data_IF_754478450861
#
_entry.id   IF_754478450861
#
_cell.length_a   1.000
_cell.length_b   1.000
_cell.length_c   1.000
_cell.angle_alpha   90.00
_cell.angle_beta   90.00
_cell.angle_gamma   90.00
#
_symmetry.space_group_name_H-M   'P 1'
#
loop_
_entity.id
_entity.type
_entity.pdbx_description
1 polymer ?
#
# COMPACT_ATOMS: atom_id res chain seq x y z
N UNK A 1 9.25 -31.55 13.04
CA UNK A 1 8.13 -30.70 12.20
C UNK A 1 9.27 -29.97 11.69
N UNK A 2 7.95 -29.09 10.61
CA UNK A 2 8.51 -28.40 10.07
C UNK A 2 8.25 -26.90 10.23
N UNK A 3 9.83 -26.90 10.84
CA UNK A 3 9.73 -25.33 10.87
C UNK A 3 9.72 -24.69 9.77
N UNK A 4 9.88 -24.92 8.31
CA UNK A 4 9.31 -23.95 7.57
C UNK A 4 7.83 -23.89 7.18
N UNK A 5 6.79 -24.79 7.63
CA UNK A 5 5.73 -24.65 7.34
C UNK A 5 5.36 -23.87 8.22
N UNK A 6 5.93 -23.97 9.91
CA UNK A 6 5.88 -23.24 10.76
C UNK A 6 5.86 -21.84 10.23
N UNK A 7 7.09 -21.65 9.96
CA UNK A 7 7.47 -20.30 9.37
C UNK A 7 6.43 -19.34 8.88
N UNK A 8 5.87 -20.74 7.83
CA UNK A 8 4.95 -19.63 6.95
C UNK A 8 3.42 -19.43 7.59
N UNK A 9 3.00 -20.51 8.10
CA UNK A 9 1.56 -20.04 9.18
C UNK A 9 1.94 -18.78 10.34
N UNK A 10 3.68 -19.00 10.57
CA UNK A 10 3.50 -17.87 11.65
C UNK A 10 3.44 -16.48 10.61
N UNK A 11 3.98 -16.09 9.54
CA UNK A 11 3.91 -15.37 8.90
C UNK A 11 2.03 -15.22 8.76
N UNK A 12 1.50 -15.81 7.69
CA UNK A 12 0.14 -16.05 7.81
C UNK A 12 -0.68 -15.54 9.17
N UNK A 13 -0.63 -16.00 9.81
CA UNK A 13 -1.02 -14.92 11.50
C UNK A 13 -0.44 -13.69 11.91
N UNK A 14 0.67 -13.17 11.34
CA UNK A 14 0.87 -11.72 11.40
C UNK A 14 0.35 -11.07 10.74
N UNK A 15 0.05 -11.78 9.77
CA UNK A 15 -0.88 -10.74 8.43
C UNK A 15 -1.89 -10.75 8.77
N UNK A 16 -2.25 -11.50 9.35
CA UNK A 16 -4.10 -11.59 10.21
C UNK A 16 -4.00 -10.91 11.36
N UNK A 17 -3.19 -10.22 11.92
CA UNK A 17 -3.11 -10.09 13.46
C UNK A 17 -3.23 -8.64 13.36
N UNK A 18 -3.99 -8.04 15.00
CA UNK A 18 -4.48 -6.67 14.75
C UNK A 18 -3.35 -5.69 14.45
N UNK A 19 -2.30 -6.09 14.01
CA UNK A 19 -1.22 -5.11 13.87
C UNK A 19 -1.36 -4.70 12.83
N UNK A 20 -1.68 -5.35 11.75
CA UNK A 20 -2.01 -5.29 9.91
C UNK A 20 -2.91 -4.19 10.36
N UNK A 21 -4.31 -4.23 11.23
CA UNK A 21 -4.53 -3.11 11.25
C UNK A 21 -4.23 -1.97 11.65
N UNK A 22 -3.72 -1.41 11.97
CA UNK A 22 -2.56 -0.40 13.07
C UNK A 22 -1.27 0.11 11.88
N UNK A 23 -1.45 -0.33 10.78
CA UNK A 23 -1.04 0.16 9.46
C UNK A 23 0.44 -1.11 9.93
N UNK A 24 0.09 -2.06 10.33
CA UNK A 24 1.36 -2.92 9.82
C UNK A 24 1.63 -3.43 8.55
N UNK A 25 0.81 -3.19 7.65
CA UNK A 25 0.45 -3.11 6.04
C UNK A 25 1.21 -2.96 5.52
N UNK A 26 2.49 -3.29 4.87
CA UNK A 26 3.92 -2.93 3.83
C UNK A 26 2.69 -2.31 2.44
N UNK A 27 2.14 -3.59 2.05
CA UNK A 27 1.77 -2.99 0.51
C UNK A 27 0.51 -2.67 0.67
N UNK A 28 0.02 -1.51 -0.50
CA UNK A 28 -1.51 -1.43 -0.69
C UNK A 28 -1.90 -1.42 -1.62
N UNK A 29 -2.61 -2.24 -2.41
CA UNK A 29 -3.41 -2.72 -3.62
C UNK A 29 -4.19 -1.43 -3.98
N UNK A 30 -4.09 -1.42 -5.09
CA UNK A 30 -5.10 -0.48 -6.13
C UNK A 30 -6.27 -0.14 -5.43
N UNK A 31 -7.52 -1.05 -4.84
CA UNK A 31 -8.15 -0.43 -4.51
C UNK A 31 -8.40 0.18 -2.90
N UNK A 32 -7.29 -0.18 -2.33
CA UNK A 32 -7.10 0.32 -1.04
C UNK A 32 -6.18 1.92 -1.42
N UNK A 33 -6.08 1.92 -1.76
CA UNK A 33 -5.15 3.00 -2.81
C UNK A 33 -6.51 4.36 -3.04
N UNK A 34 -7.04 3.55 -3.35
CA UNK A 34 -8.44 4.46 -4.19
C UNK A 34 -8.98 4.51 -3.33
N UNK A 35 -9.80 3.84 -1.90
CA UNK A 35 -10.87 3.75 -1.15
C UNK A 35 -9.77 5.16 0.40
N UNK A 36 -8.62 5.11 0.46
CA UNK A 36 -7.47 5.87 1.21
C UNK A 36 -7.22 7.11 0.60
N UNK A 37 -7.31 7.01 -0.59
CA UNK A 37 -6.97 8.68 -1.12
C UNK A 37 -8.22 9.59 -1.71
N UNK A 38 -9.19 8.65 -1.88
CA UNK A 38 -10.20 8.86 -2.25
C UNK A 38 -10.69 9.37 -3.87
N UNK A 39 -9.53 8.76 -4.67
CA UNK A 39 -9.42 9.49 -6.07
C UNK A 39 -9.56 8.28 -6.88
N UNK A 40 -10.29 8.55 -8.32
CA UNK A 40 -10.64 7.50 -8.71
C UNK A 40 -9.17 6.53 -9.73
N UNK A 41 -8.87 5.89 -10.19
CA UNK A 41 -8.21 4.87 -10.76
C UNK A 41 -7.49 6.00 -12.33
N UNK A 42 -8.26 6.27 -13.01
CA UNK A 42 -7.90 6.98 -13.91
C UNK A 42 -6.64 8.42 -13.28
N UNK A 43 -7.88 8.91 -12.38
CA UNK A 43 -6.66 10.36 -11.83
C UNK A 43 -5.38 9.97 -10.94
N UNK A 44 -5.70 8.71 -10.48
CA UNK A 44 -4.39 8.06 -9.69
C UNK A 44 -3.20 7.80 -11.02
N UNK A 45 -3.65 7.14 -11.81
CA UNK A 45 -2.26 7.30 -12.88
C UNK A 45 -2.30 8.25 -13.66
N UNK A 46 -2.90 9.56 -13.91
CA UNK A 46 -2.68 10.48 -14.38
C UNK A 46 -1.31 11.08 -13.49
N UNK A 47 -1.24 11.29 -12.18
CA UNK A 47 -0.74 11.30 -11.06
C UNK A 47 0.31 11.06 -11.30
N UNK A 48 0.66 9.46 -11.60
CA UNK A 48 1.66 8.81 -11.28
C UNK A 48 2.37 9.17 -12.89
N UNK A 49 1.94 9.14 -14.05
CA UNK A 49 2.39 9.83 -14.83
C UNK A 49 3.01 10.96 -15.14
N UNK A 50 2.66 12.17 -13.97
CA UNK A 50 2.84 13.28 -14.11
C UNK A 50 4.03 13.14 -12.26
N UNK A 51 4.55 12.21 -12.15
CA UNK A 51 5.36 12.00 -10.96
C UNK A 51 4.79 12.70 -9.77
N UNK A 52 3.99 13.08 -9.39
CA UNK A 52 2.93 13.59 -8.08
C UNK A 52 1.96 12.51 -7.52
N UNK A 53 2.73 11.11 -7.73
CA UNK A 53 2.29 10.43 -6.35
C UNK A 53 3.43 8.93 -6.86
N UNK A 54 3.47 8.59 -5.67
CA UNK A 54 4.26 7.31 -5.85
C UNK A 54 4.09 6.28 -7.30
N UNK A 55 5.07 5.59 -7.55
CA UNK A 55 5.02 4.71 -8.71
C UNK A 55 4.90 3.46 -7.69
N UNK A 56 3.77 2.44 -8.35
CA UNK A 56 3.66 1.05 -7.45
C UNK A 56 5.17 0.46 -7.80
N UNK A 57 5.42 -0.54 -6.85
CA UNK A 57 6.17 -2.00 -7.14
C UNK A 57 5.47 -2.90 -7.42
N UNK A 58 6.54 -3.85 -8.28
CA UNK A 58 5.72 -4.74 -8.63
C UNK A 58 5.99 -5.92 -8.13
N UNK A 59 5.09 -6.81 -7.36
CA UNK A 59 5.09 -7.81 -6.41
C UNK A 59 5.45 -9.10 -6.99
N UNK A 60 4.88 -8.73 -8.26
CA UNK A 60 4.65 -10.10 -9.16
C UNK A 60 4.76 -10.33 -10.52
N UNK A 61 4.26 -11.56 -11.44
CA UNK A 61 3.86 -10.50 -12.85
C UNK A 61 3.01 -10.15 -12.78
N UNK A 62 1.92 -10.10 -12.82
CA UNK A 62 0.70 -9.57 -12.72
C UNK A 62 -0.21 -8.62 -11.82
N UNK A 63 1.30 -8.17 -10.60
CA UNK A 63 0.54 -7.86 -9.18
C UNK A 63 1.41 -6.85 -8.99
N UNK A 64 0.85 -5.72 -8.95
CA UNK A 64 1.52 -4.62 -8.34
C UNK A 64 0.68 -3.75 -7.12
N UNK A 65 1.61 -3.09 -6.23
CA UNK A 65 1.16 -2.20 -5.13
C UNK A 65 2.32 -1.16 -4.89
N UNK A 66 1.67 -0.31 -3.99
CA UNK A 66 2.23 0.87 -3.07
C UNK A 66 2.83 0.59 -2.03
N UNK A 67 4.32 0.83 -1.64
CA UNK A 67 4.63 0.75 -0.30
C UNK A 67 3.50 1.67 0.68
N UNK A 68 3.75 0.99 1.44
CA UNK A 68 2.50 2.31 2.56
C UNK A 68 3.61 3.55 3.25
N UNK A 69 4.84 3.37 3.08
CA UNK A 69 5.92 4.34 3.32
C UNK A 69 5.66 5.14 2.62
N UNK A 70 5.84 4.86 1.62
CA UNK A 70 5.56 5.92 0.23
C UNK A 70 4.42 6.75 0.50
N UNK A 71 3.14 5.87 0.47
CA UNK A 71 2.12 6.41 0.75
C UNK A 71 2.10 7.83 1.83
N UNK A 72 2.28 7.76 2.88
CA UNK A 72 2.08 8.20 4.05
C UNK A 72 3.25 9.20 3.45
N UNK A 73 4.73 9.25 2.91
CA UNK A 73 5.31 10.38 2.63
C UNK A 73 4.53 11.22 1.94
N UNK A 74 4.13 10.87 0.85
CA UNK A 74 2.96 11.45 -0.05
C UNK A 74 2.35 12.29 0.42
N UNK A 75 1.27 11.62 1.37
CA UNK A 75 0.72 12.45 1.98
C UNK A 75 0.96 13.58 3.09
N UNK A 76 2.04 13.29 3.55
CA UNK A 76 2.83 14.50 4.22
C UNK A 76 3.20 15.35 3.63
N UNK A 77 3.06 15.08 2.53
CA UNK A 77 4.02 16.49 1.42
C UNK A 77 2.93 17.10 1.07
N UNK A 78 1.75 16.65 1.37
CA UNK A 78 0.12 17.50 0.19
C UNK A 78 0.33 18.81 1.32
N UNK A 79 -0.42 19.64 0.28
CA UNK A 79 -0.26 21.06 1.35
C UNK A 79 -1.89 20.90 2.18
N UNK A 80 -1.95 21.69 3.41
CA UNK A 80 -3.16 21.90 3.53
C UNK A 80 -4.09 22.85 2.87
N UNK A 81 -4.97 22.49 2.62
CA UNK A 81 -5.85 23.23 1.58
C UNK A 81 -6.68 24.55 3.12
N UNK A 82 -6.51 25.50 2.47
CA UNK A 82 -7.39 26.75 3.97
C UNK A 82 -8.85 27.21 3.21
N UNK A 83 -9.44 26.56 2.98
CA UNK A 83 -10.77 27.49 2.88
C UNK A 83 -11.99 26.91 3.60
#
# INVERSE_FOLDING_TARGET
MAPSSNSFSAIDRALHTPAERDGAVMFLRLPAIMHATGLSRSTLYRLIANEQFPRPVQLGPCAVAWRRSDLDAWSAARPVTTH
#
